data_IF_604982806829
#
_entry.id   IF_604982806829
#
_cell.length_a   1.000
_cell.length_b   1.000
_cell.length_c   1.000
_cell.angle_alpha   90.00
_cell.angle_beta   90.00
_cell.angle_gamma   90.00
#
_symmetry.space_group_name_H-M   'P 1'
#
loop_
_entity.id
_entity.type
_entity.pdbx_description
1 polymer ?
#
# COMPACT_ATOMS: atom_id res chain seq x y z
N UNK A 1 31.62 27.58 28.72
CA UNK A 1 30.87 27.15 29.32
C UNK A 1 31.11 25.53 28.39
N UNK A 2 31.35 24.04 28.69
CA UNK A 2 31.25 23.03 28.12
C UNK A 2 30.02 22.96 27.50
N UNK A 3 30.15 22.42 26.23
CA UNK A 3 28.81 22.62 25.27
C UNK A 3 28.23 21.16 25.93
N UNK A 4 29.32 20.47 26.29
CA UNK A 4 28.79 19.02 26.80
C UNK A 4 27.93 19.16 27.71
N UNK A 5 28.33 19.51 28.92
CA UNK A 5 27.47 19.83 30.15
C UNK A 5 26.29 20.89 30.12
N UNK A 6 26.30 21.83 29.43
CA UNK A 6 25.04 22.58 28.53
C UNK A 6 24.11 21.62 27.86
N UNK A 7 24.31 20.93 27.29
CA UNK A 7 23.76 19.91 26.93
C UNK A 7 23.03 19.04 27.32
N UNK A 8 23.57 18.23 28.22
CA UNK A 8 23.16 16.91 29.53
C UNK A 8 22.22 18.01 30.29
N UNK A 9 22.74 19.11 30.60
CA UNK A 9 21.35 19.73 31.50
C UNK A 9 19.94 20.16 30.83
N UNK A 10 20.43 20.66 29.30
CA UNK A 10 19.26 21.11 28.59
C UNK A 10 18.41 19.29 28.25
N UNK A 11 18.87 18.24 28.21
CA UNK A 11 18.30 16.85 27.80
C UNK A 11 17.45 16.77 29.68
N UNK A 12 18.59 17.01 30.49
CA UNK A 12 17.78 16.02 31.87
C UNK A 12 16.56 17.51 31.85
N UNK A 13 16.45 18.79 31.74
CA UNK A 13 15.27 19.61 31.89
C UNK A 13 14.08 18.86 30.78
N UNK A 14 14.26 18.74 29.36
CA UNK A 14 13.45 18.05 28.71
C UNK A 14 12.61 16.63 29.16
N UNK A 15 13.25 15.97 30.00
CA UNK A 15 12.91 14.85 30.47
C UNK A 15 12.04 15.36 31.65
N UNK A 16 12.33 16.18 32.56
CA UNK A 16 11.48 16.21 33.78
C UNK A 16 10.01 17.07 33.50
N UNK A 17 10.20 18.47 32.49
CA UNK A 17 8.87 18.69 31.54
C UNK A 17 7.90 18.10 30.74
N UNK A 18 8.60 16.76 30.15
CA UNK A 18 7.63 16.24 29.31
C UNK A 18 7.84 14.27 29.00
N UNK A 19 8.52 14.10 29.93
CA UNK A 19 8.87 12.72 30.60
C UNK A 19 10.11 12.30 29.90
N UNK A 20 10.55 11.14 30.58
CA UNK A 20 11.65 10.10 30.06
C UNK A 20 11.49 9.34 28.61
N UNK A 21 12.49 10.05 27.75
CA UNK A 21 12.08 9.12 26.80
C UNK A 21 11.53 10.44 25.34
N UNK A 22 11.09 11.84 25.86
CA UNK A 22 10.50 12.66 24.85
C UNK A 22 12.09 13.31 24.02
N UNK A 23 13.35 12.61 24.33
CA UNK A 23 14.46 12.91 23.44
C UNK A 23 14.99 11.85 24.00
N UNK A 24 15.86 11.57 22.77
CA UNK A 24 16.71 10.15 22.91
C UNK A 24 18.27 10.93 21.87
N UNK A 25 19.04 9.91 21.69
CA UNK A 25 20.67 10.06 21.14
C UNK A 25 20.12 9.21 20.10
N UNK A 26 19.89 8.68 19.21
CA UNK A 26 19.65 8.49 18.26
C UNK A 26 21.34 7.27 17.53
N UNK A 27 21.78 6.51 18.18
CA UNK A 27 23.54 5.89 18.60
C UNK A 27 23.29 4.53 19.51
N UNK A 28 24.47 3.81 19.33
CA UNK A 28 24.95 2.83 19.93
C UNK A 28 24.20 2.05 20.64
N UNK A 29 22.69 1.77 21.23
CA UNK A 29 22.04 0.73 22.13
C UNK A 29 21.19 0.52 21.20
N UNK A 30 20.57 0.99 19.89
CA UNK A 30 19.43 1.01 19.51
C UNK A 30 19.46 -0.21 18.81
N UNK A 31 19.24 -1.50 18.60
CA UNK A 31 18.89 -2.37 17.57
C UNK A 31 18.56 -1.62 16.37
N UNK A 32 18.36 -2.05 15.37
CA UNK A 32 17.29 -1.20 14.37
C UNK A 32 15.93 -1.30 14.68
N UNK A 33 15.71 -0.53 14.31
CA UNK A 33 14.13 -0.99 14.60
C UNK A 33 13.18 -1.24 14.04
N UNK A 34 13.32 -3.32 13.80
CA UNK A 34 12.90 -3.64 12.72
C UNK A 34 11.52 -3.29 12.84
N UNK A 35 11.07 -2.69 11.28
CA UNK A 35 9.70 -2.00 10.99
C UNK A 35 8.81 -3.34 10.63
N UNK A 36 7.57 -3.17 11.48
CA UNK A 36 6.60 -4.39 11.49
C UNK A 36 5.77 -3.92 10.10
N UNK A 37 5.68 -4.97 9.83
CA UNK A 37 5.12 -4.66 8.31
C UNK A 37 3.62 -5.91 7.90
N UNK A 38 3.04 -5.21 7.12
CA UNK A 38 1.88 -6.30 6.57
C UNK A 38 1.80 -6.67 5.19
N UNK A 39 1.73 -7.80 4.56
CA UNK A 39 1.96 -8.30 3.69
C UNK A 39 0.86 -7.99 2.63
N UNK A 40 1.05 -7.30 1.11
CA UNK A 40 0.35 -6.95 0.05
C UNK A 40 -0.20 -7.94 -0.27
N UNK A 41 -0.16 -9.05 -0.12
CA UNK A 41 -0.15 -10.49 -1.08
C UNK A 41 0.51 -10.58 -2.17
N UNK A 42 1.10 -9.53 -2.22
CA UNK A 42 1.79 -9.73 -3.91
C UNK A 42 3.82 -9.67 -3.74
N UNK A 43 4.05 -11.08 -3.44
CA UNK A 43 5.36 -11.41 -3.80
C UNK A 43 6.06 -10.41 -4.05
N UNK A 44 6.15 -9.82 -5.00
CA UNK A 44 6.73 -9.05 -5.95
C UNK A 44 6.67 -7.66 -5.16
N UNK A 45 5.46 -7.08 -4.81
CA UNK A 45 5.61 -5.78 -4.10
C UNK A 45 6.09 -5.59 -3.11
N UNK A 46 6.11 -6.73 -1.84
CA UNK A 46 6.59 -6.81 -0.67
C UNK A 46 7.87 -6.73 -0.98
N UNK A 47 8.76 -7.34 -2.04
CA UNK A 47 10.04 -7.38 -2.08
C UNK A 47 10.38 -5.64 -2.70
N UNK A 48 9.81 -5.26 -3.60
CA UNK A 48 9.72 -3.62 -4.14
C UNK A 48 9.61 -2.68 -2.99
N UNK A 49 8.91 -2.88 -1.68
CA UNK A 49 8.95 -2.34 -0.54
C UNK A 49 9.94 -2.43 0.12
N UNK A 50 10.70 -2.93 -0.08
CA UNK A 50 12.01 -3.50 0.53
C UNK A 50 11.91 -3.72 2.09
N UNK A 51 10.93 -3.65 2.69
CA UNK A 51 10.92 -4.31 3.98
C UNK A 51 10.21 -5.31 4.40
N UNK A 52 9.51 -6.15 3.34
CA UNK A 52 8.80 -7.04 3.02
C UNK A 52 7.29 -6.99 3.47
N UNK A 53 6.74 -5.89 2.99
CA UNK A 53 5.62 -5.36 3.12
C UNK A 53 4.89 -3.72 3.33
N UNK A 54 3.73 -3.21 3.65
CA UNK A 54 3.52 -1.87 3.85
C UNK A 54 3.81 -2.10 5.37
N UNK A 55 4.25 -1.14 5.68
CA UNK A 55 4.62 -0.45 7.37
C UNK A 55 3.47 -0.05 8.20
N UNK A 56 3.77 -0.95 9.17
CA UNK A 56 2.68 -0.57 10.27
C UNK A 56 3.06 1.06 11.03
N UNK A 57 1.70 1.82 11.73
CA UNK A 57 1.57 2.84 12.53
C UNK A 57 2.54 3.77 11.30
N UNK A 58 2.00 3.77 9.85
CA UNK A 58 1.76 4.55 8.96
C UNK A 58 0.53 4.70 8.56
N UNK A 59 0.66 6.14 7.60
CA UNK A 59 -0.17 6.53 6.01
C UNK A 59 0.44 5.85 5.04
N UNK A 60 -0.69 5.21 4.28
CA UNK A 60 -0.14 4.37 3.29
C UNK A 60 -1.32 4.98 1.96
N UNK A 61 -1.06 5.63 1.01
CA UNK A 61 -1.77 5.77 -0.16
C UNK A 61 -1.72 4.80 -1.44
N UNK A 62 -2.60 4.40 -1.67
CA UNK A 62 -3.26 3.69 -2.85
C UNK A 62 -3.97 4.40 -3.76
N UNK A 63 -2.77 4.52 -4.81
CA UNK A 63 -4.06 5.14 -6.25
C UNK A 63 -3.89 5.12 -7.86
N UNK A 64 -4.78 5.00 -8.36
CA UNK A 64 -4.87 4.80 -10.05
C UNK A 64 -6.15 5.13 -10.80
N UNK A 65 -6.42 5.11 -11.78
CA UNK A 65 -7.75 5.01 -12.87
C UNK A 65 -8.71 3.63 -12.04
N UNK A 66 -9.75 4.40 -12.38
CA UNK A 66 -10.75 2.96 -12.14
C UNK A 66 -10.30 1.63 -12.56
N UNK A 67 -10.98 0.64 -11.79
CA UNK A 67 -10.60 -0.75 -12.21
C UNK A 67 -9.08 -0.98 -12.69
N UNK A 68 -8.12 -0.16 -12.04
CA UNK A 68 -6.72 -0.99 -11.46
C UNK A 68 -6.23 -1.76 -10.41
N UNK A 69 -7.60 -2.15 -9.84
CA UNK A 69 -7.74 -2.95 -8.58
C UNK A 69 -6.82 -2.58 -7.30
N UNK A 70 -7.17 -1.34 -6.95
CA UNK A 70 -7.09 -0.84 -6.01
C UNK A 70 -7.94 -1.58 -4.29
N UNK A 71 -8.62 -1.43 -5.04
CA UNK A 71 -10.08 -2.13 -3.39
C UNK A 71 -9.30 -3.83 -3.53
N UNK A 72 -9.04 -4.47 -4.53
CA UNK A 72 -8.50 -5.41 -4.43
C UNK A 72 -7.10 -6.01 -3.59
N UNK A 73 -6.47 -5.34 -4.59
CA UNK A 73 -5.18 -5.15 -3.43
C UNK A 73 -5.11 -4.46 -1.65
N UNK A 74 -5.70 -3.53 -1.46
CA UNK A 74 -6.42 -3.62 0.29
C UNK A 74 -6.79 -4.41 0.83
N UNK A 75 -8.02 -5.12 0.07
CA UNK A 75 -8.95 -6.53 0.59
C UNK A 75 -7.65 -7.68 0.64
N UNK A 76 -6.41 -7.76 0.10
CA UNK A 76 -5.75 -8.65 0.30
C UNK A 76 -4.53 -8.44 0.84
N UNK A 77 -4.46 -6.76 1.54
CA UNK A 77 -3.62 -6.64 2.91
C UNK A 77 -4.72 -7.12 4.22
N UNK A 78 -6.19 -6.65 4.05
CA UNK A 78 -6.86 -7.02 4.69
C UNK A 78 -6.58 -8.60 5.51
N UNK A 79 -7.12 -9.20 4.37
CA UNK A 79 -6.78 -10.74 3.99
C UNK A 79 -5.71 -11.38 4.96
N UNK A 80 -4.29 -10.88 4.64
CA UNK A 80 -2.68 -11.07 4.82
C UNK A 80 -3.01 -10.61 6.90
N UNK A 81 -3.64 -9.40 7.30
CA UNK A 81 -3.53 -9.10 8.65
C UNK A 81 -4.75 -10.07 9.60
N UNK A 82 -5.61 -10.42 9.01
CA UNK A 82 -6.55 -11.55 9.50
C UNK A 82 -6.16 -12.54 9.62
N UNK A 83 -5.43 -12.92 8.78
CA UNK A 83 -4.69 -14.76 9.04
C UNK A 83 -3.33 -14.59 9.78
N UNK A 84 -3.08 -13.19 10.40
CA UNK A 84 -1.78 -13.18 11.43
C UNK A 84 -2.59 -12.57 12.20
N UNK A 85 -4.09 -12.45 12.91
CA UNK A 85 -4.30 -12.88 13.94
C UNK A 85 -4.89 -11.24 13.76
N UNK A 86 -4.59 -10.20 13.21
CA UNK A 86 -4.82 -8.74 13.44
C UNK A 86 -6.46 -8.54 13.02
N UNK A 87 -6.82 -6.91 13.71
CA UNK A 87 -8.05 -6.60 13.41
C UNK A 87 -8.19 -5.44 12.32
N UNK A 88 -9.03 -5.64 11.77
CA UNK A 88 -9.15 -4.81 10.70
C UNK A 88 -10.44 -4.18 10.46
N UNK A 89 -10.77 -2.83 10.01
CA UNK A 89 -12.03 -1.98 10.06
C UNK A 89 -11.66 -1.52 8.44
N UNK A 90 -13.22 -1.50 7.34
CA UNK A 90 -13.44 -0.51 6.35
C UNK A 90 -14.31 -0.02 6.42
N UNK A 91 -13.74 1.53 6.37
CA UNK A 91 -14.82 2.42 6.11
C UNK A 91 -15.10 2.88 4.57
N UNK A 92 -16.09 2.64 3.95
CA UNK A 92 -16.79 2.24 2.87
C UNK A 92 -17.34 3.24 2.22
N UNK A 93 -16.59 4.59 2.16
CA UNK A 93 -17.41 6.06 1.49
C UNK A 93 -17.66 6.02 0.13
N UNK A 94 -17.63 4.87 -0.46
CA UNK A 94 -17.96 4.53 -1.99
C UNK A 94 -19.30 3.56 -1.81
N UNK A 95 -19.92 3.13 -0.77
CA UNK A 95 -21.00 2.05 -0.62
C UNK A 95 -20.76 0.73 -1.35
N UNK A 96 -19.69 0.33 -1.93
CA UNK A 96 -19.54 -0.63 -3.20
C UNK A 96 -18.75 -1.84 -2.45
N UNK A 97 -18.55 -1.94 -1.17
CA UNK A 97 -17.81 -2.65 -0.70
C UNK A 97 -18.81 -4.17 -1.55
N UNK A 98 -18.24 -5.39 -2.21
CA UNK A 98 -18.71 -6.58 -2.07
C UNK A 98 -18.35 -7.64 -1.23
N UNK A 99 -19.40 -8.12 -0.85
CA UNK A 99 -18.83 -9.10 0.94
C UNK A 99 -18.47 -10.25 -0.34
N UNK A 100 -19.04 -10.96 -0.81
CA UNK A 100 -18.48 -11.53 -2.01
C UNK A 100 -17.09 -12.20 -2.45
N UNK A 101 -17.19 -10.90 -3.06
CA UNK A 101 -15.45 -10.99 -3.78
C UNK A 101 -14.04 -10.36 -2.37
N UNK A 102 -14.88 -10.52 -1.59
CA UNK A 102 -13.79 -10.09 -0.05
C UNK A 102 -13.58 -11.67 0.30
N UNK A 103 -14.69 -11.89 0.37
CA UNK A 103 -14.68 -13.63 0.99
C UNK A 103 -14.07 -14.91 0.04
N UNK A 104 -14.13 -14.35 -1.14
CA UNK A 104 -12.90 -15.16 -2.49
C UNK A 104 -11.61 -14.59 -2.12
N UNK A 105 -11.64 -13.25 -2.00
CA UNK A 105 -9.79 -13.24 -1.38
C UNK A 105 -9.39 -13.02 0.00
N UNK A 106 -10.04 -14.33 0.54
CA UNK A 106 -9.77 -14.96 1.75
C UNK A 106 -9.76 -13.87 2.99
N UNK A 107 -10.79 -12.37 3.08
CA UNK A 107 -11.21 -12.06 3.79
C UNK A 107 -12.53 -12.55 4.79
N UNK A 108 -12.11 -12.73 5.95
CA UNK A 108 -13.01 -12.77 7.23
C UNK A 108 -14.08 -11.74 7.39
N UNK A 109 -15.29 -12.69 7.25
CA UNK A 109 -16.17 -11.02 6.86
C UNK A 109 -16.92 -11.05 8.28
N UNK A 110 -16.68 -11.54 8.82
CA UNK A 110 -17.25 -12.20 10.66
C UNK A 110 -16.05 -11.21 11.78
N UNK A 111 -15.16 -10.87 10.86
CA UNK A 111 -14.11 -10.66 11.96
C UNK A 111 -13.59 -8.86 11.35
N UNK A 112 -14.48 -8.70 10.13
CA UNK A 112 -14.19 -7.22 9.59
C UNK A 112 -15.19 -6.45 9.89
N UNK A 113 -14.56 -5.29 10.61
CA UNK A 113 -15.89 -3.95 10.93
C UNK A 113 -15.88 -3.22 9.47
N UNK A 114 -16.79 -2.96 9.48
CA UNK A 114 -17.42 -1.69 8.36
C UNK A 114 -18.26 -1.28 8.77
N UNK A 115 -17.99 0.54 8.09
CA UNK A 115 -18.57 1.66 8.28
C UNK A 115 -19.13 1.98 7.05
N UNK A 116 -20.37 2.55 7.26
CA UNK A 116 -20.50 3.14 5.62
C UNK A 116 -21.01 4.63 6.05
N UNK A 117 -20.46 5.42 6.38
CA UNK A 117 -20.54 7.42 6.58
C UNK A 117 -21.67 8.13 5.76
N UNK A 118 -21.87 8.64 5.90
CA UNK A 118 -22.50 10.10 5.07
C UNK A 118 -22.03 11.16 4.61
N UNK A 119 -20.89 11.44 5.46
CA UNK A 119 -20.15 12.39 5.25
C UNK A 119 -19.00 12.42 5.51
N UNK A 120 -17.70 13.16 4.79
CA UNK A 120 -16.23 12.84 5.06
C UNK A 120 -15.88 13.00 6.42
N UNK A 121 -16.33 13.85 7.20
CA UNK A 121 -16.23 14.23 8.55
C UNK A 121 -16.22 13.23 9.50
N UNK A 122 -17.76 12.38 9.55
CA UNK A 122 -17.99 11.50 10.12
C UNK A 122 -17.48 9.99 9.84
N UNK A 123 -16.49 10.12 8.26
CA UNK A 123 -16.04 8.69 8.21
C UNK A 123 -14.50 9.08 8.86
N UNK A 124 -13.84 10.49 8.97
CA UNK A 124 -12.58 10.60 9.50
C UNK A 124 -12.52 10.35 10.89
N UNK A 125 -14.09 11.48 11.69
CA UNK A 125 -14.29 11.09 12.69
C UNK A 125 -14.05 9.44 13.76
N UNK A 126 -14.73 8.60 12.77
CA UNK A 126 -14.74 7.31 12.76
C UNK A 126 -13.48 6.62 12.75
N UNK A 127 -12.13 6.91 12.00
CA UNK A 127 -11.14 6.65 11.59
C UNK A 127 -10.23 7.17 12.92
N UNK A 128 -10.50 8.52 13.44
CA UNK A 128 -9.99 8.67 14.76
C UNK A 128 -10.15 8.17 16.07
N UNK A 129 -11.30 7.70 16.01
CA UNK A 129 -12.09 6.85 16.82
C UNK A 129 -11.38 5.51 17.36
N UNK A 130 -11.06 4.65 15.93
CA UNK A 130 -11.11 3.41 15.99
C UNK A 130 -9.25 3.48 15.92
N UNK A 131 -8.41 4.13 15.45
CA UNK A 131 -6.93 4.28 15.76
C UNK A 131 -6.51 4.82 16.57
N UNK A 132 -7.50 5.39 17.58
CA UNK A 132 -6.87 5.25 18.95
C UNK A 132 -7.60 4.67 19.62
N UNK A 133 -8.17 4.23 19.78
CA UNK A 133 -8.45 2.63 20.31
C UNK A 133 -6.61 1.83 20.71
N UNK A 134 -6.12 1.88 19.55
CA UNK A 134 -5.17 1.03 19.38
C UNK A 134 -5.12 -0.64 19.61
N UNK A 135 -6.44 -0.93 18.90
CA UNK A 135 -6.89 -2.44 18.79
C UNK A 135 -7.00 -2.57 17.51
N UNK A 136 -6.45 -1.88 16.50
CA UNK A 136 -6.21 -2.15 15.15
C UNK A 136 -5.25 -2.09 14.45
N UNK A 137 -4.85 -3.16 13.72
CA UNK A 137 -3.89 -3.45 12.51
C UNK A 137 -4.11 -2.68 11.56
N UNK A 138 -5.37 -2.88 10.50
CA UNK A 138 -5.32 -2.26 9.50
C UNK A 138 -6.42 -1.40 9.45
N UNK A 139 -6.81 -0.03 8.96
CA UNK A 139 -7.91 0.44 8.49
C UNK A 139 -7.63 1.04 7.28
N UNK A 140 -9.01 0.61 6.20
CA UNK A 140 -9.22 1.20 4.98
C UNK A 140 -9.73 2.23 5.35
N UNK A 141 -9.87 3.06 3.87
CA UNK A 141 -10.65 4.48 3.88
C UNK A 141 -11.04 4.12 2.23
N UNK A 142 -12.23 3.58 1.70
CA UNK A 142 -12.37 3.60 0.02
C UNK A 142 -13.65 4.70 -0.63
N UNK A 143 -13.59 5.38 -1.02
CA UNK A 143 -12.10 6.01 -1.46
C UNK A 143 -12.34 7.71 -0.71
N UNK A 144 -10.69 8.49 -0.78
CA UNK A 144 -10.67 9.98 -0.42
C UNK A 144 -12.16 10.98 -1.28
N UNK A 145 -11.98 10.34 -2.64
CA UNK A 145 -13.01 10.71 -3.66
C UNK A 145 -14.21 11.02 -3.17
N UNK A 146 -15.07 10.07 -2.35
CA UNK A 146 -16.02 9.66 -1.88
C UNK A 146 -16.21 10.61 -0.16
N UNK A 147 -14.93 10.89 0.21
CA UNK A 147 -15.44 11.95 1.42
C UNK A 147 -15.82 13.15 1.07
N UNK A 148 -17.19 13.41 1.18
CA UNK A 148 -18.29 14.75 0.34
C UNK A 148 -18.06 15.39 1.94
N UNK A 149 -17.51 16.29 2.29
CA UNK A 149 -17.51 17.77 3.38
C UNK A 149 -19.12 17.56 3.92
N UNK A 150 -19.57 18.21 4.87
CA UNK A 150 -21.38 18.03 5.16
C UNK A 150 -21.47 19.37 4.74
N UNK A 151 -21.13 20.14 4.89
CA UNK A 151 -21.62 22.07 4.70
C UNK A 151 -21.95 21.87 1.99
N UNK A 152 -20.92 20.51 2.16
CA UNK A 152 -21.52 20.29 0.43
C UNK A 152 -22.51 19.78 0.20
N UNK A 153 -22.89 19.13 1.01
CA UNK A 153 -23.94 18.16 1.29
C UNK A 153 -24.98 18.68 1.29
N UNK A 154 -25.28 19.71 2.10
CA UNK A 154 -25.98 20.40 3.01
C UNK A 154 -26.47 21.83 1.84
N UNK A 155 -25.30 22.09 0.92
CA UNK A 155 -25.56 22.81 0.31
C UNK A 155 -26.69 23.19 -1.05
N UNK A 156 -26.49 23.83 -2.17
CA UNK A 156 -27.72 23.19 -2.90
C UNK A 156 -27.05 22.96 -4.18
N UNK A 157 -27.65 22.68 -5.25
CA UNK A 157 -26.96 21.70 -6.31
C UNK A 157 -26.61 22.74 -7.29
N UNK A 158 -25.26 22.84 -7.36
CA UNK A 158 -24.28 23.95 -8.20
C UNK A 158 -23.80 25.04 -7.62
N UNK A 159 -23.74 24.96 -5.84
CA UNK A 159 -22.76 25.94 -5.22
C UNK A 159 -21.54 25.07 -5.30
N UNK A 160 -20.42 26.64 -5.88
CA UNK A 160 -19.34 26.24 -5.81
C UNK A 160 -18.06 26.12 -4.67
N UNK A 161 -18.05 25.44 -3.44
CA UNK A 161 -17.14 25.54 -2.52
C UNK A 161 -16.08 24.81 -2.82
N UNK A 162 -14.82 25.45 -3.24
CA UNK A 162 -13.73 25.15 -3.49
C UNK A 162 -12.69 24.94 -2.02
N UNK A 163 -11.95 23.98 -2.05
CA UNK A 163 -10.75 23.27 -1.26
C UNK A 163 -11.71 22.59 0.31
N UNK A 164 -13.15 22.65 -0.16
CA UNK A 164 -13.45 22.04 1.16
C UNK A 164 -12.71 20.85 1.57
N UNK A 165 -12.76 19.94 0.74
CA UNK A 165 -12.46 18.43 1.05
C UNK A 165 -10.72 18.21 1.39
N UNK A 166 -10.44 19.26 0.60
CA UNK A 166 -8.67 19.54 1.08
C UNK A 166 -8.40 19.88 2.18
N UNK A 167 -8.81 20.91 3.01
CA UNK A 167 -9.10 21.69 4.13
C UNK A 167 -9.49 20.33 5.12
N UNK A 168 -10.25 19.59 5.39
CA UNK A 168 -11.34 18.20 5.62
C UNK A 168 -10.02 17.72 5.72
N UNK A 169 -9.25 17.11 5.00
CA UNK A 169 -8.29 15.88 4.88
C UNK A 169 -6.42 16.98 5.41
N UNK A 170 -6.49 18.08 5.38
CA UNK A 170 -5.53 18.19 5.92
C UNK A 170 -5.95 18.17 7.66
N UNK A 171 -6.97 18.84 8.15
CA UNK A 171 -7.00 18.92 9.77
C UNK A 171 -7.08 17.32 9.97
N UNK A 172 -7.69 16.05 9.10
CA UNK A 172 -7.91 15.32 9.98
C UNK A 172 -6.82 14.44 9.62
N UNK A 173 -5.68 14.77 8.64
CA UNK A 173 -4.51 13.87 8.69
C UNK A 173 -3.42 14.96 9.81
N UNK A 174 -3.76 15.61 10.27
CA UNK A 174 -2.78 16.43 10.92
C UNK A 174 -2.91 15.58 13.00
N UNK A 175 -4.68 15.40 12.71
CA UNK A 175 -4.92 14.49 14.27
C UNK A 175 -4.31 13.25 13.90
N UNK A 176 -5.25 12.57 13.11
CA UNK A 176 -4.77 11.00 12.65
C UNK A 176 -3.25 10.44 13.12
N UNK A 177 -2.48 11.58 12.25
CA UNK A 177 -0.77 10.99 11.65
C UNK A 177 -0.33 10.56 13.40
N UNK A 178 -0.11 11.29 14.55
CA UNK A 178 0.15 11.04 16.21
C UNK A 178 -0.53 10.23 16.46
N UNK A 179 -1.77 9.88 16.06
CA UNK A 179 -2.16 8.56 16.88
C UNK A 179 -1.95 7.24 16.04
N UNK A 180 -1.81 7.50 14.77
CA UNK A 180 -1.83 6.46 14.10
C UNK A 180 0.14 5.40 14.30
N UNK A 181 0.92 6.35 14.55
CA UNK A 181 2.14 6.45 15.12
C UNK A 181 2.15 5.60 16.29
N UNK A 182 1.24 5.87 17.59
CA UNK A 182 1.29 5.23 18.28
C UNK A 182 0.79 4.09 19.31
N UNK A 183 -0.53 4.15 18.07
CA UNK A 183 -1.49 2.46 18.40
C UNK A 183 -1.09 1.43 17.08
N UNK A 184 0.08 1.35 16.39
CA UNK A 184 1.05 0.93 15.36
C UNK A 184 -0.32 0.42 14.21
N UNK A 185 -0.92 1.19 14.51
CA UNK A 185 -2.31 1.13 13.31
C UNK A 185 -1.10 1.39 11.55
N UNK A 186 -2.40 0.37 10.45
CA UNK A 186 -1.69 0.80 9.43
C UNK A 186 -2.65 1.55 8.85
N UNK A 187 -2.67 2.27 8.35
CA UNK A 187 -3.98 3.19 7.51
C UNK A 187 -3.62 3.51 6.19
N UNK A 188 -4.71 3.11 5.12
CA UNK A 188 -4.29 2.89 3.70
C UNK A 188 -5.80 3.63 3.37
N UNK A 189 -5.44 5.18 2.59
CA UNK A 189 -6.55 5.46 2.24
C UNK A 189 -6.05 5.37 0.32
N UNK A 190 -7.37 5.07 -0.15
CA UNK A 190 -7.87 4.49 -1.52
C UNK A 190 -7.76 5.81 -2.13
N UNK A 191 -7.79 6.19 -3.16
CA UNK A 191 -7.62 7.57 -3.70
C UNK A 191 -7.57 7.50 -5.42
N UNK A 192 -8.63 8.32 -6.28
CA UNK A 192 -8.64 8.08 -7.67
C UNK A 192 -7.59 9.50 -8.45
N UNK A 193 -7.26 9.28 -9.42
CA UNK A 193 -7.16 10.11 -9.86
C UNK A 193 -8.02 11.24 -10.68
N UNK A 194 -7.33 12.37 -10.55
CA UNK A 194 -7.93 13.60 -11.40
C UNK A 194 -6.73 14.12 -12.33
N UNK A 195 -7.32 14.59 -13.52
CA UNK A 195 -6.37 16.04 -14.57
C UNK A 195 -6.82 17.04 -14.04
N UNK A 196 -5.29 17.85 -13.51
CA UNK A 196 -5.15 19.32 -13.53
C UNK A 196 -5.83 20.32 -15.05
N UNK A 197 -6.77 21.28 -15.09
CA UNK A 197 -7.04 21.52 -16.33
C UNK A 197 -6.04 22.61 -16.67
N UNK A 198 -5.04 22.70 -17.71
CA UNK A 198 -4.36 23.81 -18.30
C UNK A 198 -2.68 23.50 -17.72
N UNK A 199 -2.34 22.47 -17.79
CA UNK A 199 -1.13 22.01 -17.30
C UNK A 199 -0.45 21.59 -18.86
N UNK A 200 0.39 22.79 -19.45
CA UNK A 200 1.22 22.53 -20.25
C UNK A 200 2.70 21.61 -20.20
N UNK A 201 2.79 21.52 -18.96
CA UNK A 201 4.23 21.30 -18.52
C UNK A 201 4.01 20.17 -17.33
N UNK A 202 5.05 18.75 -17.55
CA UNK A 202 4.65 17.78 -16.46
C UNK A 202 3.26 17.05 -16.51
N UNK A 203 3.40 15.95 -15.48
CA UNK A 203 2.05 15.86 -15.63
C UNK A 203 0.88 15.74 -15.09
N UNK A 204 -0.30 15.64 -16.00
CA UNK A 204 -1.60 16.46 -15.56
C UNK A 204 -2.40 15.67 -14.46
N UNK A 205 -1.98 14.42 -13.73
CA UNK A 205 -2.31 13.96 -13.01
C UNK A 205 -2.63 14.08 -11.40
N UNK A 206 -3.68 14.24 -10.85
CA UNK A 206 -3.38 14.51 -9.56
C UNK A 206 -3.93 13.68 -8.86
N UNK A 207 -4.01 13.32 -7.39
CA UNK A 207 -5.39 12.62 -6.76
C UNK A 207 -6.02 13.57 -5.52
N UNK A 208 -7.38 13.28 -5.29
CA UNK A 208 -8.25 13.81 -4.61
C UNK A 208 -8.00 14.55 -3.01
N UNK A 209 -8.36 15.20 -2.64
CA UNK A 209 -8.31 15.59 -1.42
C UNK A 209 -6.88 16.37 -1.19
N UNK A 210 -6.69 16.91 -2.36
CA UNK A 210 -5.60 18.10 -1.68
C UNK A 210 -4.20 17.13 -1.42
N UNK A 211 -3.01 18.22 -1.43
CA UNK A 211 -2.12 17.75 -1.64
C UNK A 211 -1.42 16.97 -0.23
N UNK A 212 -2.56 17.19 0.67
CA UNK A 212 -1.66 16.76 2.28
C UNK A 212 -1.41 15.63 2.82
N UNK A 213 -2.27 14.64 2.03
CA UNK A 213 -1.97 12.94 1.65
C UNK A 213 -0.72 12.87 1.03
N UNK A 214 -0.68 13.41 -0.29
CA UNK A 214 0.85 13.38 -0.12
C UNK A 214 2.28 13.53 0.35
N UNK A 215 2.12 14.55 1.55
CA UNK A 215 3.07 14.80 2.33
C UNK A 215 3.04 13.92 3.43
N UNK A 216 1.67 13.35 3.97
CA UNK A 216 1.46 12.65 5.46
C UNK A 216 1.94 11.24 5.03
N UNK A 217 1.48 10.58 4.18
CA UNK A 217 2.00 9.38 3.42
C UNK A 217 3.60 8.59 3.92
N UNK A 218 3.57 7.79 4.01
CA UNK A 218 4.68 7.27 3.52
C UNK A 218 4.97 6.55 2.86
N UNK A 219 4.31 6.10 2.22
CA UNK A 219 4.10 4.79 1.56
C UNK A 219 3.12 5.32 0.02
N UNK A 220 3.32 5.50 -0.87
CA UNK A 220 2.74 6.08 -2.59
C UNK A 220 2.58 4.55 -3.06
N UNK A 221 1.58 3.88 -3.54
CA UNK A 221 1.14 3.22 -4.57
C UNK A 221 0.68 3.65 -5.99
N UNK A 222 1.35 4.08 -7.14
CA UNK A 222 0.31 4.09 -8.19
C UNK A 222 0.00 2.60 -9.01
N UNK A 223 -0.77 2.18 -8.83
CA UNK A 223 -1.38 1.20 -9.88
C UNK A 223 -2.50 1.17 -10.68
N UNK A 224 -1.78 0.72 -11.70
CA UNK A 224 -2.53 0.40 -13.48
C UNK A 224 -2.57 -0.51 -13.82
N UNK A 225 -3.72 -0.66 -14.49
CA UNK A 225 -3.92 -1.78 -15.75
C UNK A 225 -2.93 -1.73 -16.66
N UNK A 226 -2.08 -2.32 -17.02
CA UNK A 226 -1.56 -2.51 -18.50
C UNK A 226 -1.74 -3.49 -19.18
N UNK A 227 -2.82 -4.61 -19.46
CA UNK A 227 -2.89 -5.10 -20.31
C UNK A 227 -4.53 -6.36 -19.84
N UNK A 228 -4.91 -7.21 -20.63
CA UNK A 228 -5.79 -8.02 -20.02
C UNK A 228 -5.24 -9.49 -20.49
N UNK A 229 -5.47 -10.15 -19.61
CA UNK A 229 -5.31 -11.84 -19.41
C UNK A 229 -6.44 -12.57 -20.17
N UNK A 230 -6.34 -13.71 -21.48
CA UNK A 230 -7.57 -14.10 -21.69
C UNK A 230 -7.52 -15.13 -21.62
N UNK A 231 -8.09 -16.05 -21.48
CA UNK A 231 -8.11 -17.70 -21.54
C UNK A 231 -9.34 -17.93 -22.93
N UNK A 232 -8.02 -18.37 -23.87
CA UNK A 232 -9.43 -18.36 -25.71
C UNK A 232 -9.40 -16.89 -25.90
N UNK A 233 -11.17 -16.81 -25.89
CA UNK A 233 -12.16 -15.29 -26.25
C UNK A 233 -12.39 -14.52 -25.05
N UNK A 234 -11.93 -15.68 -23.60
CA UNK A 234 -12.65 -14.56 -22.16
C UNK A 234 -11.44 -14.05 -21.54
N UNK A 235 -12.00 -12.53 -21.28
CA UNK A 235 -11.13 -11.74 -20.25
C UNK A 235 -11.29 -12.14 -19.08
N UNK A 236 -10.04 -13.34 -18.56
CA UNK A 236 -10.47 -13.61 -17.14
C UNK A 236 -9.53 -13.02 -16.01
N UNK A 237 -8.61 -11.57 -16.63
CA UNK A 237 -7.69 -11.17 -15.54
C UNK A 237 -7.69 -9.74 -16.10
N UNK A 238 -6.90 -9.40 -14.92
CA UNK A 238 -5.65 -8.48 -15.94
C UNK A 238 -4.53 -8.01 -15.58
N UNK A 239 -3.31 -8.11 -15.82
CA UNK A 239 -2.26 -7.69 -15.81
C UNK A 239 -1.91 -5.96 -15.40
N UNK A 240 -1.62 -6.10 -14.25
CA UNK A 240 -1.13 -4.95 -13.52
C UNK A 240 -0.18 -4.39 -12.72
N UNK A 241 0.00 -2.97 -12.96
CA UNK A 241 1.71 -2.67 -12.58
C UNK A 241 1.03 -1.79 -11.52
N UNK A 242 2.35 -1.92 -10.34
CA UNK A 242 2.14 -1.02 -9.32
C UNK A 242 3.38 -0.25 -9.25
N UNK A 243 3.98 0.76 -9.22
CA UNK A 243 4.84 1.79 -9.12
C UNK A 243 4.81 2.10 -7.63
N UNK A 244 5.90 2.13 -6.88
CA UNK A 244 6.49 2.31 -5.26
C UNK A 244 6.29 3.97 -6.01
N UNK A 245 6.02 5.22 -5.67
CA UNK A 245 5.82 6.30 -5.86
C UNK A 245 6.87 7.19 -4.65
N UNK A 246 6.36 6.63 -3.81
CA UNK A 246 7.10 7.57 -2.50
C UNK A 246 7.22 6.31 -1.59
N UNK A 247 7.83 6.28 -0.76
CA UNK A 247 8.42 5.46 0.69
C UNK A 247 9.61 5.74 1.47
N UNK A 248 9.27 6.20 2.26
CA UNK A 248 9.74 6.68 4.07
C UNK A 248 10.55 5.49 4.57
N UNK A 249 10.47 4.18 4.43
CA UNK A 249 11.12 3.14 4.51
C UNK A 249 12.35 2.37 4.28
N UNK A 250 12.40 2.56 2.67
CA UNK A 250 13.15 2.09 1.85
C UNK A 250 13.51 2.57 0.47
N UNK A 251 14.35 2.55 -0.11
CA UNK A 251 14.28 3.36 -1.05
C UNK A 251 12.92 3.60 -2.48
N UNK A 252 12.07 4.69 -2.81
CA UNK A 252 11.47 4.55 -3.98
C UNK A 252 11.36 4.20 -5.05
N UNK A 253 10.29 4.32 -6.12
CA UNK A 253 10.54 4.55 -7.57
C UNK A 253 10.60 2.85 -8.17
N UNK A 254 10.89 1.69 -7.26
CA UNK A 254 10.67 0.49 -7.61
C UNK A 254 9.31 0.36 -8.51
N UNK A 255 9.10 -0.72 -9.34
CA UNK A 255 8.03 -1.31 -10.33
C UNK A 255 8.21 -3.05 -9.95
N UNK A 256 6.38 -3.38 -9.76
CA UNK A 256 6.47 -4.41 -10.28
C UNK A 256 4.99 -4.34 -10.80
N UNK A 257 5.02 -5.78 -11.55
CA UNK A 257 3.86 -6.46 -12.54
C UNK A 257 3.93 -7.77 -12.03
N UNK A 258 2.51 -7.65 -11.95
CA UNK A 258 1.55 -9.11 -11.31
C UNK A 258 0.20 -9.47 -12.03
N UNK A 259 -0.26 -10.18 -12.33
CA UNK A 259 -1.75 -11.04 -12.66
C UNK A 259 -2.89 -10.67 -11.62
N UNK A 260 -3.68 -9.90 -11.97
CA UNK A 260 -4.71 -9.77 -11.12
C UNK A 260 -6.30 -11.08 -11.41
N UNK A 261 -6.57 -11.96 -11.17
CA UNK A 261 -7.40 -12.72 -12.23
C UNK A 261 -9.00 -12.41 -11.30
N UNK A 262 -10.02 -12.49 -12.05
CA UNK A 262 -11.36 -12.14 -11.75
C UNK A 262 -11.98 -13.40 -10.97
N UNK A 263 -11.74 -12.90 -9.71
CA UNK A 263 -12.64 -13.94 -8.54
C UNK A 263 -12.04 -14.69 -7.82
N UNK A 264 -10.50 -14.63 -8.39
CA UNK A 264 -9.11 -14.88 -6.83
C UNK A 264 -8.06 -13.36 -6.60
N UNK A 265 -8.40 -12.87 -7.49
CA UNK A 265 -6.97 -11.85 -7.05
C UNK A 265 -5.66 -11.63 -7.78
N UNK A 266 -4.80 -11.20 -6.66
CA UNK A 266 -3.53 -11.26 -7.36
C UNK A 266 -3.31 -13.06 -7.09
N UNK A 267 -2.55 -12.91 -8.56
CA UNK A 267 -1.72 -14.67 -8.93
C UNK A 267 -0.64 -15.07 -8.21
N UNK A 268 -0.83 -15.43 -6.99
CA UNK A 268 0.43 -15.86 -5.90
C UNK A 268 1.04 -16.41 -7.00
N UNK A 269 0.63 -17.36 -7.23
CA UNK A 269 1.44 -18.74 -7.99
C UNK A 269 2.08 -18.30 -9.41
N UNK A 270 1.08 -17.24 -10.00
CA UNK A 270 2.03 -16.50 -11.33
C UNK A 270 3.30 -15.92 -10.56
N UNK A 271 3.16 -15.09 -9.85
CA UNK A 271 4.17 -14.30 -9.12
C UNK A 271 5.38 -15.55 -8.73
N UNK A 272 5.18 -16.55 -8.00
CA UNK A 272 6.05 -17.70 -7.59
C UNK A 272 6.88 -18.19 -8.88
N UNK A 273 6.23 -18.42 -9.83
CA UNK A 273 7.16 -18.86 -11.72
C UNK A 273 7.29 -17.37 -11.99
N UNK A 274 7.17 -16.68 -12.41
CA UNK A 274 7.85 -15.03 -12.93
C UNK A 274 8.92 -14.97 -11.75
N UNK A 275 9.02 -14.46 -10.60
CA UNK A 275 9.43 -14.22 -9.63
C UNK A 275 10.88 -15.50 -9.05
N UNK A 276 10.55 -16.68 -9.28
CA UNK A 276 11.72 -17.59 -8.84
C UNK A 276 12.38 -17.74 -10.12
N UNK A 277 12.23 -17.45 -11.59
CA UNK A 277 13.17 -17.69 -12.89
C UNK A 277 13.81 -16.42 -12.19
N UNK A 278 13.27 -14.92 -11.99
CA UNK A 278 14.25 -13.70 -11.60
C UNK A 278 15.32 -14.11 -10.55
N UNK A 279 14.57 -15.11 -9.30
CA UNK A 279 15.86 -15.24 -8.93
C UNK A 279 16.81 -15.95 -8.72
N UNK A 280 16.72 -16.99 -10.24
CA UNK A 280 17.12 -18.17 -10.46
C UNK A 280 17.11 -19.57 -9.37
N UNK A 281 15.94 -18.98 -8.53
CA UNK A 281 15.35 -20.07 -7.96
C UNK A 281 14.55 -21.37 -8.91
N UNK A 282 13.68 -21.10 -9.60
CA UNK A 282 12.92 -21.51 -11.39
C UNK A 282 13.78 -21.41 -12.01
N UNK A 283 14.27 -22.90 -12.32
CA UNK A 283 15.17 -22.43 -13.93
C UNK A 283 13.91 -22.67 -15.15
N UNK A 284 13.99 -21.94 -16.05
CA UNK A 284 13.65 -22.42 -17.55
C UNK A 284 14.39 -22.69 -18.16
N UNK A 285 14.58 -23.38 -19.20
CA UNK A 285 14.70 -24.06 -20.57
C UNK A 285 13.57 -24.09 -21.44
N UNK A 286 14.14 -23.36 -22.21
CA UNK A 286 12.86 -23.50 -23.59
C UNK A 286 11.37 -22.95 -22.84
N UNK A 287 10.42 -23.38 -23.59
CA UNK A 287 9.23 -23.73 -22.58
C UNK A 287 9.25 -24.47 -21.09
N UNK A 288 10.20 -24.97 -20.83
CA UNK A 288 10.04 -26.17 -19.90
C UNK A 288 10.70 -25.10 -18.64
N UNK A 289 9.87 -25.77 -16.95
CA UNK A 289 10.26 -25.07 -15.63
C UNK A 289 10.32 -26.08 -15.22
N UNK A 290 11.64 -26.01 -14.23
CA UNK A 290 11.60 -27.10 -13.40
C UNK A 290 12.26 -26.10 -11.75
N UNK A 291 12.59 -26.61 -10.57
CA UNK A 291 12.60 -26.70 -9.52
C UNK A 291 13.19 -27.56 -8.86
N UNK A 292 14.70 -27.59 -8.14
CA UNK A 292 15.14 -28.60 -7.36
C UNK A 292 15.19 -29.78 -8.34
N UNK A 293 15.52 -29.79 -9.69
CA UNK A 293 15.70 -30.97 -10.60
C UNK A 293 13.83 -31.51 -10.98
N UNK A 294 12.97 -31.27 -10.25
CA UNK A 294 11.80 -31.48 -10.47
C UNK A 294 10.97 -30.54 -11.56
N UNK A 295 10.21 -31.27 -12.67
CA UNK A 295 9.76 -30.97 -13.83
C UNK A 295 8.39 -29.74 -13.60
N UNK A 296 8.54 -28.85 -13.36
CA UNK A 296 7.04 -28.20 -12.66
C UNK A 296 6.33 -28.22 -13.90
N UNK A 297 6.29 -28.04 -15.32
CA UNK A 297 5.32 -28.21 -16.22
C UNK A 297 6.07 -27.56 -17.60
N UNK A 298 5.46 -27.43 -18.56
CA UNK A 298 5.44 -27.03 -20.01
C UNK A 298 4.55 -25.43 -20.13
N UNK A 299 5.42 -24.34 -19.86
CA UNK A 299 4.90 -23.39 -20.28
C UNK A 299 4.04 -22.66 -18.36
N UNK A 300 3.88 -21.25 -18.90
CA UNK A 300 4.11 -20.88 -17.42
C UNK A 300 2.35 -21.33 -16.77
N UNK A 301 1.13 -21.32 -17.31
CA UNK A 301 0.39 -21.73 -16.86
C UNK A 301 0.26 -23.36 -16.37
N UNK A 302 1.00 -24.36 -16.66
CA UNK A 302 0.82 -25.70 -16.61
C UNK A 302 1.78 -25.16 -15.24
N UNK A 303 2.87 -24.34 -15.22
CA UNK A 303 4.04 -24.55 -13.79
C UNK A 303 2.98 -23.97 -13.04
N UNK A 304 1.99 -22.76 -12.87
CA UNK A 304 0.84 -22.36 -12.20
C UNK A 304 -0.17 -23.32 -11.52
N UNK A 305 -0.86 -24.12 -12.29
CA UNK A 305 -1.33 -25.26 -12.17
C UNK A 305 -0.45 -26.53 -11.22
N UNK A 306 0.56 -26.93 -11.16
CA UNK A 306 1.94 -27.37 -10.42
C UNK A 306 1.64 -26.50 -9.01
N UNK A 307 2.07 -25.58 -9.20
CA UNK A 307 2.25 -24.77 -7.55
C UNK A 307 0.98 -24.64 -7.14
N UNK A 308 -0.44 -24.86 -7.96
CA UNK A 308 -1.62 -24.60 -7.03
C UNK A 308 -1.77 -26.24 -6.36
N UNK A 309 -1.24 -27.23 -6.91
CA UNK A 309 -1.68 -28.76 -6.48
C UNK A 309 -0.80 -29.39 -5.45
N UNK A 310 0.50 -28.57 -5.56
CA UNK A 310 1.73 -28.97 -4.55
C UNK A 310 2.22 -27.57 -3.90
N UNK A 311 1.44 -27.34 -2.18
CA UNK A 311 1.58 -26.21 -2.29
C UNK A 311 2.82 -25.90 -1.31
N UNK A 312 2.93 -27.45 -0.24
CA UNK A 312 4.52 -27.74 -0.20
C UNK A 312 5.91 -26.90 -1.04
N UNK A 313 5.81 -26.87 -2.41
CA UNK A 313 6.52 -27.04 -2.90
C UNK A 313 6.49 -25.40 -3.41
N UNK A 314 5.18 -24.76 -3.64
CA UNK A 314 5.32 -23.18 -3.74
C UNK A 314 5.60 -22.17 -2.39
N UNK A 315 5.56 -23.13 -1.00
CA UNK A 315 6.27 -22.42 0.19
C UNK A 315 7.70 -22.93 0.05
N UNK A 316 8.54 -23.61 -0.43
CA UNK A 316 9.83 -24.06 -0.43
C UNK A 316 10.56 -22.88 -1.45
N UNK A 317 9.67 -22.16 -2.98
CA UNK A 317 9.83 -21.75 -3.61
C UNK A 317 10.07 -19.79 -3.27
N UNK A 318 8.67 -20.20 -2.48
CA UNK A 318 8.27 -18.78 -1.56
C UNK A 318 9.85 -18.25 -1.30
N UNK A 319 9.81 -19.60 0.08
CA UNK A 319 11.34 -19.14 0.55
C UNK A 319 12.64 -18.86 0.04
N UNK A 320 12.88 -19.43 -0.79
CA UNK A 320 13.85 -19.62 -1.38
C UNK A 320 14.12 -18.10 -2.40
N UNK A 321 12.57 -17.91 -2.59
CA UNK A 321 12.72 -16.01 -3.31
C UNK A 321 13.16 -14.87 -2.28
N UNK A 322 12.50 -15.40 -1.19
CA UNK A 322 12.58 -14.35 -0.40
C UNK A 322 13.68 -14.31 0.30
N UNK A 323 14.73 -15.33 0.63
CA UNK A 323 16.04 -15.27 0.92
C UNK A 323 17.02 -14.91 -0.13
N UNK A 324 16.59 -14.96 -1.72
CA UNK A 324 17.25 -13.93 -2.77
C UNK A 324 16.61 -12.58 -2.78
N UNK A 325 15.94 -11.92 -2.08
CA UNK A 325 15.19 -10.65 -2.17
C UNK A 325 16.12 -9.36 -2.69
N UNK A 326 17.20 -9.39 -2.38
CA UNK A 326 18.37 -8.45 -2.33
C UNK A 326 18.49 -8.32 -4.30
N UNK A 327 18.76 -9.39 -5.05
CA UNK A 327 19.10 -9.98 -5.86
C UNK A 327 18.07 -9.06 -6.96
N UNK A 328 16.51 -9.63 -6.19
CA UNK A 328 15.40 -9.76 -7.43
C UNK A 328 15.22 -7.97 -7.01
N UNK A 329 15.42 -7.27 -5.85
CA UNK A 329 15.15 -5.83 -5.87
C UNK A 329 16.20 -5.25 -6.74
N UNK A 330 17.13 -5.31 -7.14
CA UNK A 330 18.08 -4.90 -7.86
C UNK A 330 17.63 -5.13 -9.32
N UNK A 331 17.36 -5.96 -9.75
CA UNK A 331 16.55 -6.63 -11.11
C UNK A 331 15.62 -5.97 -11.14
N UNK A 332 14.50 -5.42 -9.94
CA UNK A 332 13.30 -4.47 -10.50
C UNK A 332 13.93 -3.19 -10.95
N UNK A 333 14.95 -2.82 -9.90
CA UNK A 333 15.23 -1.49 -10.84
C UNK A 333 15.86 -1.31 -12.06
N UNK A 334 16.43 -2.26 -12.81
CA UNK A 334 16.45 -2.31 -14.00
C UNK A 334 16.03 -2.38 -15.23
N UNK A 335 14.58 -2.66 -14.21
CA UNK A 335 13.65 -3.08 -15.41
C UNK A 335 12.89 -1.69 -15.92
N UNK A 336 12.89 -0.83 -14.77
CA UNK A 336 12.41 0.61 -14.71
C UNK A 336 13.06 1.82 -15.41
N UNK A 337 13.50 1.75 -16.71
CA UNK A 337 14.22 2.77 -17.48
C UNK A 337 13.17 3.96 -17.00
N UNK A 338 14.31 5.35 -16.82
CA UNK A 338 13.43 6.30 -16.72
C UNK A 338 12.40 6.99 -17.78
N UNK A 339 11.01 6.93 -17.34
CA UNK A 339 10.49 7.99 -17.71
C UNK A 339 10.39 8.97 -16.88
N UNK A 340 11.23 9.90 -17.37
CA UNK A 340 11.49 11.33 -16.83
C UNK A 340 9.92 11.88 -16.31
N UNK A 341 9.01 11.35 -15.11
CA UNK A 341 8.12 12.39 -14.60
C UNK A 341 9.10 13.51 -13.55
N UNK A 342 9.97 14.37 -13.83
CA UNK A 342 10.14 15.78 -13.08
C UNK A 342 9.14 15.94 -12.63
N UNK A 343 8.21 15.77 -11.24
CA UNK A 343 7.83 16.04 -10.43
C UNK A 343 8.85 17.75 -9.77
N UNK A 344 8.88 18.34 -10.69
CA UNK A 344 8.84 20.12 -10.48
C UNK A 344 8.20 20.56 -9.23
N UNK A 345 7.95 20.19 -8.41
CA UNK A 345 8.04 20.42 -6.67
C UNK A 345 8.58 21.91 -6.46
N UNK A 346 8.70 22.81 -6.88
CA UNK A 346 8.89 24.09 -6.65
C UNK A 346 7.79 24.83 -6.00
N UNK A 347 7.38 25.25 -4.87
CA UNK A 347 6.32 26.05 -4.47
C UNK A 347 6.34 27.37 -5.06
N UNK A 348 4.89 27.56 -5.46
CA UNK A 348 5.03 28.98 -6.17
C UNK A 348 5.48 30.31 -5.13
N UNK A 349 6.12 31.00 -5.64
CA UNK A 349 6.59 31.98 -5.19
C UNK A 349 5.05 33.33 -4.90
N UNK A 350 5.08 33.80 -3.74
CA UNK A 350 4.13 34.69 -3.38
C UNK A 350 3.09 35.36 -3.96
#
# INVERSE_FOLDING_TARGET
MDKTKALDAALSQIERAFGKGSIMRLGKNQKAVEIETISTGSLGLDIALGVGGLPRGRVIEIYGPESSGKTTLTLHCIAEAQRNGGVCAFVDAEHALDPVYARKLGVQLDDLLISQPDTGEQALEICDTLVRSGALDVLVVDSVAALTPRAEIEGEMGDVQPGLQARLMSQALRKLTASISKSNTMVIFINQIRMKIGVMYGSPETTTGGNALKFYASVRLDIRRIGSIKDREEVVGNQTRVKVVKNKVAPPFKQVEFDIMYGEGVSKVGELVDLGVKAGVVEKSGAWFSYDSQRLGQGRENAKTFFKTNPDVAQKVEAAIRQNSGLIADRILETGGPETDEDDDTPPAE
#
